data_IF_750090344894
#
_entry.id   IF_750090344894
#
_cell.length_a   1.000
_cell.length_b   1.000
_cell.length_c   1.000
_cell.angle_alpha   90.00
_cell.angle_beta   90.00
_cell.angle_gamma   90.00
#
_symmetry.space_group_name_H-M   'P 1'
#
loop_
_entity.id
_entity.type
_entity.pdbx_description
1 polymer ?
#
# COMPACT_ATOMS: atom_id res chain seq x y z
N UNK A 1 -26.53 -6.45 -3.28
CA UNK A 1 -25.86 -4.86 -3.11
C UNK A 1 -24.49 -5.50 -2.50
N UNK A 2 -24.15 -6.31 -2.06
CA UNK A 2 -22.64 -6.59 -1.39
C UNK A 2 -21.44 -6.31 -2.52
N UNK A 3 -21.44 -6.15 -4.46
CA UNK A 3 -20.66 -5.78 -4.82
C UNK A 3 -20.43 -4.12 -4.65
N UNK A 4 -21.50 -3.56 -4.46
CA UNK A 4 -21.49 -1.95 -4.86
C UNK A 4 -21.56 -1.81 -3.38
N UNK A 5 -21.83 -1.83 -2.42
CA UNK A 5 -21.05 -1.70 -0.66
C UNK A 5 -19.65 -2.08 -0.98
N UNK A 6 -19.14 -2.89 -1.29
CA UNK A 6 -17.68 -3.40 -1.66
C UNK A 6 -17.26 -2.03 -2.14
N UNK A 7 -17.60 -1.85 -3.01
CA UNK A 7 -17.33 -0.69 -4.36
C UNK A 7 -17.14 0.41 -3.80
N UNK A 8 -18.26 0.93 -3.13
CA UNK A 8 -18.14 2.31 -2.42
C UNK A 8 -17.06 2.31 -1.23
N UNK A 9 -16.88 1.35 -0.31
CA UNK A 9 -16.19 1.29 1.23
C UNK A 9 -14.84 0.97 0.19
N UNK A 10 -14.34 -0.04 -0.77
CA UNK A 10 -12.87 0.41 -1.50
C UNK A 10 -12.50 1.60 -1.73
N UNK A 11 -13.01 2.50 -2.60
CA UNK A 11 -13.04 3.81 -3.17
C UNK A 11 -12.93 4.58 -1.69
N UNK A 12 -13.75 4.96 -0.94
CA UNK A 12 -13.71 6.12 0.16
C UNK A 12 -13.37 5.69 1.31
N UNK A 13 -14.12 4.61 1.52
CA UNK A 13 -13.68 4.05 3.30
C UNK A 13 -12.27 3.52 3.56
N UNK A 14 -12.08 2.80 2.42
CA UNK A 14 -10.36 2.44 2.89
C UNK A 14 -9.76 2.13 1.53
N UNK A 15 -9.48 3.76 1.13
CA UNK A 15 -9.31 4.58 0.40
C UNK A 15 -7.53 4.00 0.31
N UNK A 16 -6.85 3.80 -0.62
CA UNK A 16 -5.38 3.23 -0.66
C UNK A 16 -4.12 4.18 -0.30
N UNK A 17 -4.64 5.52 -0.64
CA UNK A 17 -3.87 6.68 -0.35
C UNK A 17 -4.16 7.47 1.03
N UNK A 18 -5.07 7.39 1.08
CA UNK A 18 -5.71 8.51 2.27
C UNK A 18 -5.93 7.44 3.62
N UNK A 19 -6.34 6.75 3.81
CA UNK A 19 -6.68 5.84 4.78
C UNK A 19 -5.15 4.94 5.21
N UNK A 20 -4.62 4.53 4.37
CA UNK A 20 -3.42 3.72 4.54
C UNK A 20 -2.16 4.17 4.10
N UNK A 21 -2.23 5.19 3.67
CA UNK A 21 -1.37 5.98 3.00
C UNK A 21 0.51 4.99 1.90
N UNK A 22 -0.55 4.21 1.08
CA UNK A 22 -0.08 3.37 -0.13
C UNK A 22 0.23 3.84 -1.06
N UNK A 23 1.39 4.28 -1.97
CA UNK A 23 1.33 4.64 -3.41
C UNK A 23 2.30 6.10 -2.83
N UNK A 24 2.44 6.35 -2.20
CA UNK A 24 3.21 8.26 -1.77
C UNK A 24 3.75 8.49 -3.06
N UNK A 25 4.53 7.78 -3.41
CA UNK A 25 6.32 7.99 -3.83
C UNK A 25 5.72 8.37 -5.52
N UNK A 26 4.56 7.53 -6.50
CA UNK A 26 4.09 7.79 -7.50
C UNK A 26 3.36 9.30 -7.56
N UNK A 27 2.45 9.04 -6.50
CA UNK A 27 1.78 10.21 -6.36
C UNK A 27 1.82 11.53 -5.78
N UNK A 28 2.82 11.56 -5.10
CA UNK A 28 3.91 12.96 -4.95
C UNK A 28 4.79 13.65 -5.82
N UNK A 29 5.35 12.70 -6.87
CA UNK A 29 6.33 12.81 -8.02
C UNK A 29 5.37 13.19 -8.93
N UNK A 30 3.93 12.72 -9.37
CA UNK A 30 3.37 13.04 -11.12
C UNK A 30 2.49 13.72 -10.72
N UNK A 31 2.22 14.21 -9.53
CA UNK A 31 0.77 15.21 -9.42
C UNK A 31 1.30 16.99 -9.89
N UNK A 32 2.24 16.71 -10.62
CA UNK A 32 2.21 18.14 -11.15
C UNK A 32 1.31 18.97 -12.15
N UNK A 33 0.99 17.89 -12.93
CA UNK A 33 -0.29 18.16 -14.11
C UNK A 33 -1.21 17.80 -14.17
N UNK A 34 -2.59 17.79 -13.94
CA UNK A 34 -3.71 17.01 -14.29
C UNK A 34 -3.49 16.00 -15.89
N UNK A 35 -3.00 16.68 -16.55
CA UNK A 35 -2.99 15.54 -18.17
C UNK A 35 -2.02 14.67 -17.75
N UNK A 36 -0.99 14.61 -16.60
CA UNK A 36 -0.37 13.28 -16.72
C UNK A 36 -0.22 12.31 -15.57
N UNK A 37 -1.37 12.86 -14.56
CA UNK A 37 -2.19 12.38 -13.15
C UNK A 37 -2.82 11.55 -14.01
N UNK A 38 -3.63 11.91 -14.84
CA UNK A 38 -4.58 11.39 -15.87
C UNK A 38 -4.25 10.05 -16.57
N UNK A 39 -3.01 10.13 -17.13
CA UNK A 39 -2.72 9.00 -17.95
C UNK A 39 -1.69 8.00 -16.80
N UNK A 40 -1.11 8.44 -15.80
CA UNK A 40 -0.65 7.64 -14.75
C UNK A 40 -2.00 6.97 -14.09
N UNK A 41 -2.89 6.99 -13.83
CA UNK A 41 -4.19 6.54 -12.41
C UNK A 41 -4.56 5.94 -13.43
N UNK A 42 -5.15 6.43 -14.61
CA UNK A 42 -5.37 5.31 -15.76
C UNK A 42 -4.53 3.91 -15.80
N UNK A 43 -3.73 3.65 -16.26
CA UNK A 43 -2.46 2.80 -16.00
C UNK A 43 -2.27 2.40 -14.43
N UNK A 44 -2.97 2.90 -13.74
CA UNK A 44 -3.17 1.96 -12.38
C UNK A 44 -3.86 1.45 -11.84
N UNK A 45 -5.41 1.95 -12.38
CA UNK A 45 -6.29 1.31 -12.59
C UNK A 45 -6.41 -0.50 -13.49
N UNK A 46 -6.03 0.02 -14.74
CA UNK A 46 -6.00 -0.80 -15.64
C UNK A 46 -4.77 -2.20 -15.36
N UNK A 47 -3.69 -2.25 -14.50
CA UNK A 47 -2.68 -3.14 -13.90
C UNK A 47 -3.53 -3.59 -12.87
N UNK A 48 -4.86 -3.11 -11.55
CA UNK A 48 -5.11 -3.42 -10.51
C UNK A 48 -6.00 -4.48 -11.21
N UNK A 49 -7.05 -3.86 -11.97
CA UNK A 49 -8.06 -4.43 -12.98
C UNK A 49 -7.77 -6.02 -13.00
N UNK A 50 -6.46 -5.82 -13.91
CA UNK A 50 -5.91 -7.45 -14.20
C UNK A 50 -4.92 -8.14 -12.83
N UNK A 51 -3.69 -7.84 -12.22
CA UNK A 51 -3.16 -8.61 -10.92
C UNK A 51 -3.96 -8.69 -10.20
N UNK A 52 -4.66 -7.82 -9.39
CA UNK A 52 -5.77 -8.84 -8.16
C UNK A 52 -6.83 -9.76 -8.46
N UNK A 53 -7.48 -10.08 -9.30
CA UNK A 53 -8.29 -11.35 -9.98
C UNK A 53 -7.03 -12.20 -10.31
N UNK A 54 -5.85 -12.26 -10.73
CA UNK A 54 -5.18 -13.06 -11.17
C UNK A 54 -3.69 -13.60 -9.85
N UNK A 55 -3.79 -12.51 -8.85
CA UNK A 55 -3.47 -12.94 -7.31
C UNK A 55 -4.62 -13.43 -7.04
N UNK A 56 -5.82 -13.57 -6.72
CA UNK A 56 -6.68 -14.03 -6.40
C UNK A 56 -6.50 -15.45 -6.76
N UNK A 57 -6.46 -15.76 -7.73
CA UNK A 57 -6.09 -16.85 -8.75
C UNK A 57 -4.94 -17.86 -8.07
N UNK A 58 -3.96 -17.00 -8.05
CA UNK A 58 -2.73 -17.39 -7.72
C UNK A 58 -3.07 -18.25 -5.91
N UNK A 59 -3.60 -17.36 -5.33
CA UNK A 59 -4.09 -17.53 -3.68
C UNK A 59 -4.52 -18.94 -3.57
N UNK A 60 -5.70 -19.16 -4.16
CA UNK A 60 -6.84 -20.32 -4.20
C UNK A 60 -6.48 -21.07 -4.50
N UNK A 61 -5.23 -21.13 -5.81
CA UNK A 61 -4.98 -22.30 -6.46
C UNK A 61 -3.67 -23.08 -6.01
N UNK A 62 -3.05 -22.04 -5.46
CA UNK A 62 -1.21 -22.15 -5.54
C UNK A 62 -0.67 -22.03 -4.05
N UNK A 63 -1.64 -21.32 -3.82
CA UNK A 63 -0.91 -20.57 -2.69
C UNK A 63 -1.70 -21.47 -0.92
N UNK A 64 -2.61 -21.43 -0.79
CA UNK A 64 -3.45 -21.79 0.33
C UNK A 64 -3.25 -22.65 0.96
N UNK A 65 -3.19 -23.87 1.67
CA UNK A 65 -2.80 -25.00 2.16
C UNK A 65 -3.73 -25.55 1.68
N UNK A 66 -3.03 -27.40 1.27
CA UNK A 66 -4.16 -27.60 0.29
C UNK A 66 -4.78 -27.05 -1.17
N UNK A 67 -4.19 -25.70 -1.47
CA UNK A 67 -4.45 -25.68 -3.05
C UNK A 67 -3.96 -26.73 -4.47
N UNK A 68 -2.65 -27.23 -4.31
CA UNK A 68 -2.25 -28.15 -5.01
C UNK A 68 -2.78 -29.51 -5.05
N UNK A 69 -4.21 -29.76 -4.36
CA UNK A 69 -4.44 -31.22 -4.65
C UNK A 69 -5.17 -31.31 -6.45
N UNK A 70 -4.63 -30.60 -7.12
CA UNK A 70 -4.65 -30.83 -8.66
C UNK A 70 -3.55 -31.50 -9.23
N UNK A 71 -2.23 -31.49 -8.60
CA UNK A 71 -0.92 -31.84 -8.66
C UNK A 71 -0.69 -33.30 -8.19
N UNK A 72 -1.27 -33.50 -7.60
CA UNK A 72 -1.39 -34.85 -6.29
C UNK A 72 -1.87 -34.56 -5.39
N UNK A 73 -2.56 -36.07 -4.83
CA UNK A 73 -2.73 -35.89 -3.38
C UNK A 73 -1.59 -35.92 -2.33
N UNK A 74 -0.55 -36.22 -2.62
CA UNK A 74 0.57 -35.92 -2.00
C UNK A 74 1.13 -34.39 -1.34
N UNK A 75 0.76 -33.36 -2.51
CA UNK A 75 1.38 -32.60 -2.37
C UNK A 75 0.29 -31.60 -1.49
N UNK A 76 -0.71 -31.91 -1.15
CA UNK A 76 -2.13 -31.45 -0.85
C UNK A 76 -1.54 -30.90 1.02
N UNK A 77 -0.71 -31.63 1.47
CA UNK A 77 0.11 -31.11 2.81
C UNK A 77 1.04 -29.85 2.79
N UNK A 78 1.81 -29.92 2.10
CA UNK A 78 2.37 -28.40 1.44
C UNK A 78 1.82 -26.93 1.39
N UNK A 79 2.59 -25.86 2.47
CA UNK A 79 1.71 -24.68 2.95
C UNK A 79 2.83 -23.68 1.93
N UNK A 80 2.81 -23.26 0.64
CA UNK A 80 3.42 -21.97 -0.09
C UNK A 80 2.76 -20.78 0.46
N UNK A 81 1.81 -20.39 1.33
CA UNK A 81 1.93 -19.37 1.63
C UNK A 81 2.97 -18.05 2.25
N UNK A 82 4.46 -18.57 2.47
CA UNK A 82 5.12 -18.00 2.49
C UNK A 82 6.07 -17.08 1.36
N UNK A 83 5.57 -18.18 0.30
CA UNK A 83 5.75 -17.37 -1.09
C UNK A 83 5.23 -16.43 -1.79
N UNK A 84 3.85 -15.83 -1.20
CA UNK A 84 3.20 -14.91 -1.64
C UNK A 84 3.25 -13.41 -1.88
N UNK A 85 4.40 -13.05 -1.62
CA UNK A 85 5.44 -11.60 -1.80
C UNK A 85 5.92 -12.07 -3.11
N UNK A 86 6.52 -12.84 -3.12
CA UNK A 86 7.18 -13.01 -4.52
C UNK A 86 6.52 -13.12 -5.73
N UNK A 87 5.27 -14.71 -5.31
CA UNK A 87 4.51 -14.32 -6.75
C UNK A 87 3.29 -13.09 -6.83
N UNK A 88 3.22 -12.41 -6.41
CA UNK A 88 2.54 -10.90 -6.03
C UNK A 88 3.14 -10.26 -6.71
N UNK A 89 4.50 -10.14 -6.30
CA UNK A 89 5.55 -9.17 -6.87
C UNK A 89 6.22 -9.46 -8.63
N UNK A 90 6.26 -10.59 -9.02
CA UNK A 90 6.03 -11.21 -10.16
C UNK A 90 5.45 -10.73 -11.05
N UNK A 91 3.63 -11.60 -10.22
CA UNK A 91 2.95 -11.20 -11.61
C UNK A 91 2.89 -9.77 -11.63
N UNK A 92 2.60 -8.85 -10.66
CA UNK A 92 3.26 -7.39 -10.94
C UNK A 92 3.68 -6.77 -11.98
N UNK A 93 4.87 -7.57 -11.78
CA UNK A 93 6.27 -7.13 -12.65
C UNK A 93 5.79 -7.45 -14.22
N UNK A 94 5.31 -8.50 -14.27
CA UNK A 94 4.88 -8.82 -15.70
C UNK A 94 4.10 -8.00 -16.75
N UNK A 95 2.85 -7.94 -15.61
CA UNK A 95 1.75 -6.96 -16.38
C UNK A 95 1.62 -5.50 -16.39
N UNK A 96 2.82 -4.90 -15.11
CA UNK A 96 3.45 -3.56 -15.65
C UNK A 96 4.48 -3.42 -16.96
N UNK A 97 5.15 -4.87 -17.10
CA UNK A 97 6.04 -4.64 -18.05
C UNK A 97 4.78 -4.64 -19.96
N UNK A 98 3.83 -5.51 -19.95
CA UNK A 98 2.94 -5.70 -20.85
C UNK A 98 2.70 -4.18 -21.03
N UNK A 99 2.21 -3.43 -20.22
CA UNK A 99 1.79 -1.81 -19.89
C UNK A 99 2.70 -0.67 -20.31
N UNK A 100 3.50 -0.74 -19.84
CA UNK A 100 4.58 -0.36 -20.44
C UNK A 100 4.95 -0.50 -22.39
N UNK A 101 5.34 -1.57 -22.68
CA UNK A 101 5.15 -1.59 -24.33
C UNK A 101 3.88 -1.50 -24.85
N UNK A 102 2.33 -1.35 -23.99
CA UNK A 102 1.67 -0.99 -24.29
C UNK A 102 1.36 0.87 -25.12
N UNK A 103 1.82 1.37 -23.33
CA UNK A 103 1.89 2.88 -23.50
C UNK A 103 2.99 3.48 -24.19
N UNK A 104 4.10 2.76 -24.83
CA UNK A 104 4.85 3.30 -25.75
C UNK A 104 4.42 3.14 -27.02
N UNK A 105 3.66 2.15 -27.54
CA UNK A 105 3.03 2.44 -28.60
C UNK A 105 1.79 3.03 -29.03
N UNK A 106 1.01 3.29 -27.95
CA UNK A 106 -0.36 4.08 -28.10
C UNK A 106 -0.18 5.69 -27.34
N UNK A 107 0.82 5.92 -26.42
CA UNK A 107 0.85 7.14 -26.03
C UNK A 107 2.19 7.67 -25.62
N UNK A 108 3.14 8.25 -27.03
CA UNK A 108 4.44 8.53 -26.62
C UNK A 108 4.53 9.63 -25.43
N UNK A 109 3.77 10.63 -26.17
CA UNK A 109 3.80 11.47 -24.79
C UNK A 109 3.77 11.31 -23.83
N UNK A 110 2.92 10.22 -22.94
CA UNK A 110 2.88 9.87 -21.36
C UNK A 110 3.78 9.63 -21.15
N UNK A 111 4.80 8.22 -22.36
CA UNK A 111 6.32 7.70 -22.05
C UNK A 111 7.07 9.14 -22.14
N UNK A 112 7.38 9.96 -22.88
CA UNK A 112 8.34 11.02 -22.68
C UNK A 112 7.89 11.92 -21.36
N UNK A 113 6.78 11.91 -20.84
CA UNK A 113 6.44 12.98 -19.60
C UNK A 113 6.74 12.07 -18.52
N UNK A 114 6.32 10.90 -18.52
CA UNK A 114 6.53 9.84 -17.12
C UNK A 114 7.86 8.91 -17.24
N UNK A 115 8.46 8.64 -18.40
CA UNK A 115 9.62 8.30 -18.10
C UNK A 115 9.90 7.07 -17.35
N UNK A 116 11.07 7.46 -16.87
CA UNK A 116 11.60 6.31 -15.51
C UNK A 116 10.23 6.30 -14.49
N UNK A 117 9.38 6.96 -14.62
CA UNK A 117 8.43 6.53 -12.98
C UNK A 117 7.73 5.20 -13.87
N UNK A 118 7.88 4.91 -15.23
CA UNK A 118 7.00 3.52 -15.76
C UNK A 118 7.31 2.43 -15.11
N UNK A 119 8.56 1.99 -14.98
CA UNK A 119 8.82 0.79 -14.17
C UNK A 119 8.89 0.86 -12.80
N UNK A 120 8.56 1.79 -12.36
CA UNK A 120 8.44 2.58 -10.67
C UNK A 120 6.80 1.80 -10.50
N UNK A 121 5.83 1.61 -11.49
CA UNK A 121 4.50 1.12 -10.86
C UNK A 121 4.78 -0.26 -10.84
N UNK A 122 5.64 -0.94 -11.18
CA UNK A 122 5.54 -2.28 -11.05
C UNK A 122 6.36 -2.66 -8.94
N UNK A 123 6.36 -1.26 -8.46
CA UNK A 123 7.06 -1.14 -7.44
C UNK A 123 6.02 -0.36 -6.15
N UNK A 124 4.43 -0.12 -7.14
CA UNK A 124 3.79 0.77 -6.36
C UNK A 124 3.14 0.04 -5.57
N UNK A 125 3.28 0.45 -4.42
CA UNK A 125 2.74 0.23 -2.97
C UNK A 125 1.28 -0.11 -2.70
N UNK A 126 0.87 0.81 -3.52
CA UNK A 126 -0.70 0.32 -3.82
C UNK A 126 -0.83 -0.68 -4.11
N UNK A 127 -1.04 -1.11 -5.73
CA UNK A 127 -0.81 -2.35 -6.48
C UNK A 127 -0.82 -3.40 -5.44
N UNK A 128 0.68 -3.26 -4.70
CA UNK A 128 1.03 -4.67 -3.80
C UNK A 128 0.14 -4.65 -2.90
N UNK A 129 -0.20 -3.60 -2.00
CA UNK A 129 -1.09 -3.54 -0.77
C UNK A 129 -2.89 -3.98 -1.28
N UNK A 130 -3.47 -3.85 -2.58
CA UNK A 130 -4.35 -4.19 -3.25
C UNK A 130 -4.22 -5.80 -2.93
N UNK A 131 -3.22 -6.19 -3.51
CA UNK A 131 -2.87 -7.83 -3.61
C UNK A 131 -3.27 -8.71 -2.25
N UNK A 132 -2.33 -7.73 -1.68
CA UNK A 132 -1.96 -8.14 -0.07
C UNK A 132 -3.45 -8.09 0.72
N UNK A 133 -3.84 -6.71 0.71
CA UNK A 133 -5.77 -7.04 0.99
C UNK A 133 -6.64 -7.70 0.72
N UNK A 134 -6.25 -8.05 -0.43
CA UNK A 134 -7.53 -8.94 -1.11
C UNK A 134 -7.19 -10.27 -0.43
N UNK A 135 -5.71 -10.69 -0.43
CA UNK A 135 -5.75 -12.41 0.94
C UNK A 135 -5.86 -12.10 2.08
N UNK A 136 -5.73 -11.14 3.05
CA UNK A 136 -5.59 -10.81 4.06
C UNK A 136 -7.53 -10.77 4.47
N UNK A 137 -8.25 -10.02 4.02
CA UNK A 137 -9.70 -10.18 3.76
C UNK A 137 -10.32 -11.35 3.25
N UNK A 138 -9.74 -12.23 3.34
CA UNK A 138 -10.30 -13.45 2.14
C UNK A 138 -11.79 -13.47 1.69
N UNK A 139 -11.34 -12.79 0.32
CA UNK A 139 -12.23 -11.95 -0.51
C UNK A 139 -12.60 -13.83 -1.46
N UNK A 140 -14.08 -14.26 -0.90
CA UNK A 140 -14.73 -15.27 -1.05
C UNK A 140 -15.18 -15.60 -2.60
N UNK A 141 -15.08 -14.80 -3.51
CA UNK A 141 -15.17 -14.85 -5.16
C UNK A 141 -14.31 -13.89 -6.12
N UNK A 142 -14.21 -14.25 -7.38
CA UNK A 142 -13.67 -14.06 -8.60
C UNK A 142 -14.03 -12.47 -8.93
N UNK A 143 -15.70 -12.29 -8.80
CA UNK A 143 -16.42 -11.35 -9.03
C UNK A 143 -15.81 -10.25 -8.09
N UNK A 144 -16.08 -10.59 -7.03
CA UNK A 144 -15.76 -9.48 -5.53
C UNK A 144 -14.38 -9.30 -5.28
N UNK A 145 -13.60 -9.86 -5.52
CA UNK A 145 -11.98 -9.71 -6.15
C UNK A 145 -11.28 -8.53 -6.87
N UNK A 146 -12.33 -8.95 -8.35
CA UNK A 146 -12.52 -7.74 -9.14
C UNK A 146 -13.21 -6.57 -9.15
N UNK A 147 -13.95 -6.34 -8.34
CA UNK A 147 -14.87 -4.77 -8.07
C UNK A 147 -13.58 -4.52 -7.03
N UNK A 148 -13.43 -5.30 -6.02
CA UNK A 148 -12.26 -4.53 -5.29
C UNK A 148 -11.09 -4.39 -6.05
N UNK A 149 -10.78 -4.59 -7.10
CA UNK A 149 -9.26 -4.03 -7.56
C UNK A 149 -9.50 -3.13 -8.12
N UNK A 150 -10.83 -2.60 -9.03
CA UNK A 150 -11.09 -1.79 -9.78
C UNK A 150 -11.29 -0.47 -8.63
N UNK A 151 -11.97 -1.12 -7.84
CA UNK A 151 -12.23 0.43 -6.99
C UNK A 151 -10.97 0.78 -6.05
N UNK A 152 -10.08 -0.17 -5.22
CA UNK A 152 -9.42 0.49 -5.11
C UNK A 152 -8.01 0.82 -5.71
N UNK A 153 -7.89 0.64 -7.27
CA UNK A 153 -7.65 1.78 -8.38
C UNK A 153 -8.23 2.80 -8.79
N UNK A 154 -9.76 2.67 -8.67
CA UNK A 154 -10.28 4.19 -8.87
C UNK A 154 -10.33 5.40 -7.91
N UNK A 155 -10.31 4.43 -6.30
CA UNK A 155 -10.15 5.40 -5.12
C UNK A 155 -8.75 5.86 -5.37
N UNK A 156 -7.54 5.69 -5.78
CA UNK A 156 -6.26 5.68 -5.85
C UNK A 156 -6.15 6.99 -7.02
N UNK A 157 -6.71 6.80 -8.42
CA UNK A 157 -7.03 7.48 -9.50
C UNK A 157 -7.62 9.04 -8.99
N UNK A 158 -8.85 8.81 -8.33
CA UNK A 158 -9.11 9.98 -7.78
C UNK A 158 -8.08 11.06 -6.62
N UNK A 159 -7.66 10.11 -6.36
CA UNK A 159 -6.80 10.96 -5.32
C UNK A 159 -5.86 11.56 -5.90
N UNK A 160 -4.89 10.90 -6.48
CA UNK A 160 -4.22 11.99 -7.73
C UNK A 160 -4.28 12.72 -8.59
N UNK A 161 -5.76 12.83 -8.95
CA UNK A 161 -6.64 13.94 -9.70
C UNK A 161 -6.63 14.93 -8.91
N UNK A 162 -7.56 14.61 -7.68
CA UNK A 162 -7.48 15.66 -6.92
C UNK A 162 -6.24 16.32 -6.59
N UNK A 163 -5.38 16.06 -6.25
CA UNK A 163 -3.59 16.64 -5.64
C UNK A 163 -3.62 17.30 -6.82
N UNK A 164 -3.13 16.73 -7.86
CA UNK A 164 -2.70 17.38 -9.33
C UNK A 164 -3.87 18.68 -9.61
N UNK A 165 -5.41 18.62 -9.51
CA UNK A 165 -6.31 19.49 -9.73
C UNK A 165 -6.02 20.93 -8.71
N UNK A 166 -5.53 20.52 -7.19
CA UNK A 166 -4.95 21.43 -6.24
C UNK A 166 -3.79 21.76 -6.46
N UNK A 167 -3.06 21.21 -6.91
CA UNK A 167 -1.67 21.80 -7.50
C UNK A 167 -1.09 22.66 -8.47
N UNK A 168 -2.14 22.36 -9.77
CA UNK A 168 -2.49 23.73 -10.47
C UNK A 168 -2.82 24.73 -10.13
N UNK A 169 -3.86 24.62 -9.25
CA UNK A 169 -4.38 25.69 -8.83
C UNK A 169 -3.68 26.54 -7.85
N UNK A 170 -2.71 25.83 -7.20
CA UNK A 170 -1.80 26.52 -6.21
C UNK A 170 -0.61 27.51 -7.15
N UNK A 171 -0.48 27.23 -8.08
CA UNK A 171 0.60 27.32 -8.62
C UNK A 171 0.58 29.05 -9.39
N UNK A 172 -0.36 29.65 -8.96
CA UNK A 172 -1.39 30.56 -9.12
C UNK A 172 -0.97 31.12 -7.86
N UNK A 173 -0.88 31.01 -6.91
CA UNK A 173 -0.91 31.42 -5.37
C UNK A 173 0.32 32.00 -4.61
N UNK A 174 0.28 32.28 -4.03
CA UNK A 174 1.84 32.64 -3.29
C UNK A 174 2.08 32.42 -2.33
N UNK A 175 2.81 31.09 -2.85
CA UNK A 175 3.36 30.17 -1.90
C UNK A 175 4.54 30.38 -1.44
N UNK A 176 5.05 30.86 0.17
CA UNK A 176 6.38 30.66 0.58
C UNK A 176 7.47 30.04 -0.16
N UNK A 177 8.47 30.67 -0.38
CA UNK A 177 9.60 30.28 -1.37
C UNK A 177 10.49 28.76 -0.93
N UNK A 178 10.23 28.95 0.67
CA UNK A 178 10.88 27.73 1.24
C UNK A 178 9.79 26.19 1.23
N UNK A 179 8.86 26.50 1.02
CA UNK A 179 8.10 25.36 0.67
C UNK A 179 7.20 24.95 -0.92
N UNK A 180 8.43 25.55 -1.44
CA UNK A 180 7.57 25.35 -3.36
C UNK A 180 8.03 24.13 -3.05
N UNK A 181 7.24 23.62 -3.95
CA UNK A 181 7.45 22.12 -4.87
C UNK A 181 6.74 20.81 -3.84
N UNK A 182 7.44 19.93 -3.23
CA UNK A 182 7.22 18.94 -2.61
C UNK A 182 6.21 19.30 -0.57
N UNK A 183 7.42 20.44 -0.19
CA UNK A 183 7.15 20.67 1.06
C UNK A 183 5.26 20.99 1.29
N UNK A 184 5.04 21.75 0.40
CA UNK A 184 3.20 22.30 0.23
C UNK A 184 2.62 20.99 -0.14
N UNK A 185 3.38 20.17 -0.94
CA UNK A 185 2.22 18.60 -1.31
C UNK A 185 2.45 18.05 -0.63
N UNK A 186 2.93 17.85 0.84
CA UNK A 186 2.81 17.00 1.53
C UNK A 186 1.81 17.64 2.67
N UNK A 187 2.26 19.28 3.03
CA UNK A 187 0.64 19.83 3.43
C UNK A 187 -0.48 19.45 3.28
N UNK A 188 -0.53 20.03 1.51
CA UNK A 188 -2.06 19.25 0.82
C UNK A 188 -2.34 17.94 1.39
N UNK A 189 -1.65 17.30 0.80
CA UNK A 189 -1.82 15.24 1.23
C UNK A 189 -2.40 15.53 2.63
N UNK A 190 -1.74 15.82 3.73
CA UNK A 190 -2.03 15.57 5.03
C UNK A 190 -3.62 16.38 5.29
N UNK A 191 -3.82 17.71 4.41
CA UNK A 191 -5.24 18.07 4.69
C UNK A 191 -5.67 17.72 4.19
N UNK A 192 -6.10 16.98 2.86
CA UNK A 192 -7.02 15.75 1.77
C UNK A 192 -7.34 14.70 2.86
N UNK A 193 -6.42 13.82 3.30
CA UNK A 193 -6.26 13.11 4.13
C UNK A 193 -7.10 13.41 5.38
N UNK A 194 -7.05 14.24 6.18
CA UNK A 194 -8.16 14.74 7.16
C UNK A 194 -9.69 14.77 6.70
N UNK A 195 -9.43 15.91 5.75
CA UNK A 195 -10.91 15.69 4.93
C UNK A 195 -11.72 14.10 4.39
N UNK A 196 -10.62 13.33 4.10
CA UNK A 196 -11.13 11.72 3.46
C UNK A 196 -11.95 11.03 4.95
N UNK A 197 -10.89 11.16 6.18
CA UNK A 197 -11.64 10.33 7.38
C UNK A 197 -12.79 10.83 7.37
N UNK A 198 -13.00 11.76 7.09
CA UNK A 198 -14.67 12.40 7.16
C UNK A 198 -15.90 11.25 6.54
N UNK A 199 -15.37 10.62 5.68
CA UNK A 199 -16.30 9.15 4.56
C UNK A 199 -16.06 7.95 5.24
N UNK A 200 -15.11 7.67 6.31
CA UNK A 200 -14.97 6.53 7.22
C UNK A 200 -16.63 5.93 8.20
N UNK A 201 -16.94 6.98 8.46
CA UNK A 201 -18.21 7.10 9.52
C UNK A 201 -19.13 6.77 8.52
N UNK A 202 -19.41 6.71 6.76
CA UNK A 202 -20.54 6.68 6.13
C UNK A 202 -21.07 5.61 5.96
N UNK A 203 -20.57 4.22 5.30
CA UNK A 203 -21.12 2.89 5.23
C UNK A 203 -21.33 2.20 7.00
N UNK A 204 -20.67 2.22 7.87
CA UNK A 204 -20.39 1.94 9.19
C UNK A 204 -21.37 2.36 10.24
N UNK A 205 -22.32 3.16 9.81
CA UNK A 205 -24.03 3.80 10.31
C UNK A 205 -24.81 2.94 10.75
N UNK A 206 -24.44 1.67 10.89
CA UNK A 206 -25.50 0.54 10.54
C UNK A 206 -25.84 -0.26 12.15
N UNK A 207 -24.64 -1.10 12.25
CA UNK A 207 -24.71 -2.28 13.33
C UNK A 207 -23.16 -1.94 14.13
N UNK A 208 -21.98 -1.00 13.67
CA UNK A 208 -21.24 -1.03 14.08
C UNK A 208 -20.28 -0.06 14.98
N UNK A 209 -21.46 0.82 16.13
CA UNK A 209 -21.36 1.32 16.79
C UNK A 209 -20.75 0.47 18.34
N UNK A 210 -19.21 0.43 18.14
CA UNK A 210 -18.41 0.23 19.84
C UNK A 210 -17.51 -1.48 19.08
N UNK A 211 -16.40 -1.07 18.36
CA UNK A 211 -15.52 -1.61 18.14
C UNK A 211 -14.07 -0.66 17.37
N UNK A 212 -14.67 0.73 18.13
CA UNK A 212 -12.84 1.07 18.29
C UNK A 212 -12.95 0.21 19.20
N UNK A 213 -11.82 -0.83 19.13
CA UNK A 213 -10.81 -0.76 20.06
C UNK A 213 -9.82 -0.31 19.37
N UNK A 214 -8.56 0.66 20.08
CA UNK A 214 -7.36 1.08 19.96
C UNK A 214 -6.67 0.17 19.90
N UNK A 215 -6.15 -0.23 18.63
CA UNK A 215 -4.81 -0.39 18.77
C UNK A 215 -3.88 0.69 18.43
N UNK A 216 -3.68 1.39 19.73
CA UNK A 216 -2.91 2.10 20.45
C UNK A 216 -1.64 1.11 20.73
N UNK A 217 -0.53 1.40 19.74
CA UNK A 217 0.71 0.51 19.77
C UNK A 217 1.10 0.54 21.57
N UNK A 218 0.91 -0.37 22.43
CA UNK A 218 1.68 -0.43 23.36
C UNK A 218 2.88 -0.07 22.85
N UNK A 219 3.50 0.56 23.38
CA UNK A 219 4.89 0.61 23.54
C UNK A 219 4.69 -0.56 24.87
N UNK A 220 5.77 -1.35 24.86
CA UNK A 220 6.56 -2.14 25.73
C UNK A 220 7.07 -1.54 26.45
N UNK A 221 7.04 -0.98 27.41
CA UNK A 221 8.22 -0.60 28.13
C UNK A 221 8.65 -1.92 28.60
N UNK A 222 9.86 -2.68 27.75
CA UNK A 222 10.76 -3.57 28.74
C UNK A 222 11.36 -2.98 29.39
N UNK A 223 10.66 -3.23 30.63
CA UNK A 223 11.37 -3.19 32.26
C UNK A 223 12.52 -4.13 31.81
N UNK A 224 13.66 -3.75 31.72
CA UNK A 224 14.42 -4.79 32.05
C UNK A 224 14.74 -5.52 32.99
N UNK A 225 14.22 -6.90 33.12
CA UNK A 225 14.11 -7.39 33.63
C UNK A 225 15.71 -8.26 33.87
N UNK A 226 16.25 -7.98 35.08
CA UNK A 226 17.76 -8.41 35.15
C UNK A 226 17.66 -9.16 35.58
N UNK A 227 18.27 -10.43 34.26
CA UNK A 227 18.86 -11.88 34.54
C UNK A 227 20.02 -11.83 33.90
N UNK A 228 20.65 -11.51 32.11
CA UNK A 228 21.83 -11.18 31.87
C UNK A 228 22.86 -10.26 32.20
N UNK A 229 22.48 -9.11 32.76
CA UNK A 229 23.48 -8.14 33.47
C UNK A 229 23.89 -8.30 34.87
N UNK A 230 24.06 -9.55 35.61
CA UNK A 230 24.35 -10.06 36.82
C UNK A 230 25.65 -10.54 36.98
N UNK A 231 26.16 -11.25 35.90
CA UNK A 231 26.98 -11.98 35.36
C UNK A 231 28.66 -11.04 34.93
N UNK A 232 27.94 -10.16 34.16
CA UNK A 232 29.21 -9.06 34.02
C UNK A 232 29.08 -8.36 34.84
N UNK A 233 28.68 -7.34 35.71
CA UNK A 233 28.37 -6.82 37.09
C UNK A 233 29.82 -7.37 37.70
N UNK A 234 29.48 -8.52 38.17
CA UNK A 234 30.25 -9.48 39.38
C UNK A 234 32.02 -9.35 38.62
N UNK A 235 32.49 -9.56 37.31
CA UNK A 235 33.65 -9.02 36.81
C UNK A 235 34.12 -8.21 36.60
N UNK A 236 33.53 -7.03 36.44
CA UNK A 236 34.35 -5.41 36.30
C UNK A 236 33.63 -4.84 37.96
N UNK A 237 33.10 -5.67 38.81
CA UNK A 237 33.58 -5.08 40.43
C UNK A 237 35.06 -5.81 41.13
N UNK A 238 35.42 -6.89 40.47
CA UNK A 238 36.48 -7.52 40.98
C UNK A 238 37.91 -7.13 40.06
N UNK A 239 37.54 -5.91 38.88
CA UNK A 239 38.62 -5.82 38.34
C UNK A 239 38.79 -4.28 38.68
N UNK A 240 37.99 -3.48 39.74
CA UNK A 240 38.20 -2.41 39.74
C UNK A 240 38.71 -2.35 41.43
N UNK A 241 38.38 -3.87 42.29
CA UNK A 241 39.09 -3.73 43.58
C UNK A 241 40.76 -4.08 43.34
N UNK A 242 41.17 -4.88 42.43
CA UNK A 242 42.38 -5.02 42.11
C UNK A 242 43.27 -3.84 41.70
N UNK A 243 42.97 -2.66 40.86
CA UNK A 243 43.59 -1.62 40.41
C UNK A 243 44.01 -0.59 41.20
N UNK A 244 43.15 -0.44 42.69
CA UNK A 244 43.27 0.64 43.68
C UNK A 244 43.68 -0.10 44.56
N UNK A 245 45.10 -0.83 44.60
CA UNK A 245 45.83 -1.35 45.95
C UNK A 245 46.93 -1.32 45.40
N UNK A 246 47.38 -0.74 44.66
CA UNK A 246 49.35 -0.47 44.00
C UNK A 246 48.93 0.89 43.34
N UNK A 247 49.06 1.52 44.26
CA UNK A 247 49.88 2.92 44.47
C UNK A 247 49.91 3.62 45.54
#
# INVERSE_FOLDING_TARGET
MEHLELFLKSIFIDNMVFATFLGMCSYLAVSKKVSTAVGLGAAVIFVMLITVPLNWLLDQYILQPGALKWLGEEYAAYDLSFLSFILFIATIATMVQLVEIVVEKFSPSLYNSLGIFLPLIAVNCAILGGSLFMQSREIPSLGLATVYGVGSGIGWFLAILAIAAIREKIRYSNVPPALRGLGITFIITGLMAIGFMSFGGMLTGGDDEAKKEEKTASVQEETPTNDHVALNAAEIEKEELANNTNN
#
